data_IF_091859433877
#
_entry.id   IF_091859433877
#
_cell.length_a   1.000
_cell.length_b   1.000
_cell.length_c   1.000
_cell.angle_alpha   90.00
_cell.angle_beta   90.00
_cell.angle_gamma   90.00
#
_symmetry.space_group_name_H-M   'P 1'
#
loop_
_entity.id
_entity.type
_entity.pdbx_description
1 polymer ?
#
# COMPACT_ATOMS: atom_id res chain seq x y z
N UNK A 1 -41.79 51.09 46.66
CA UNK A 1 -41.10 51.94 45.53
C UNK A 1 -41.01 50.68 43.80
N UNK A 2 -40.81 51.65 43.19
CA UNK A 2 -41.62 51.96 41.93
C UNK A 2 -41.29 50.84 40.80
N UNK A 3 -41.90 49.88 40.08
CA UNK A 3 -42.12 48.68 39.16
C UNK A 3 -41.24 49.68 37.75
N UNK A 4 -40.50 49.09 37.34
CA UNK A 4 -40.42 49.28 35.94
C UNK A 4 -40.20 47.94 35.07
N UNK A 5 -41.24 48.16 34.38
CA UNK A 5 -41.36 47.33 32.98
C UNK A 5 -40.74 48.10 31.73
N UNK A 6 -39.80 46.94 31.11
CA UNK A 6 -39.40 47.55 29.61
C UNK A 6 -38.70 46.20 28.74
N UNK A 7 -39.67 45.79 27.86
CA UNK A 7 -39.33 44.82 26.59
C UNK A 7 -38.96 45.99 25.66
N UNK A 8 -39.05 44.92 24.30
CA UNK A 8 -37.74 44.19 23.84
C UNK A 8 -36.78 44.64 23.16
N UNK A 9 -35.40 44.10 22.93
CA UNK A 9 -34.92 44.22 21.45
C UNK A 9 -34.30 42.83 20.57
N UNK A 10 -34.79 42.66 19.86
CA UNK A 10 -34.84 41.78 18.92
C UNK A 10 -33.82 41.82 17.98
N UNK A 11 -32.08 40.84 18.07
CA UNK A 11 -31.23 40.99 17.56
C UNK A 11 -31.17 39.33 16.94
N UNK A 12 -31.57 39.34 15.40
CA UNK A 12 -31.41 38.90 14.85
C UNK A 12 -30.03 38.31 14.29
N UNK A 13 -29.00 37.18 14.43
CA UNK A 13 -27.42 37.56 13.96
C UNK A 13 -27.48 35.90 13.12
N UNK A 14 -28.14 35.62 12.18
CA UNK A 14 -26.94 34.96 11.11
C UNK A 14 -26.36 33.49 12.06
N UNK A 15 -26.63 32.18 11.26
CA UNK A 15 -25.85 31.01 11.02
C UNK A 15 -24.60 31.25 10.77
N UNK A 16 -23.76 30.36 11.49
CA UNK A 16 -22.70 29.27 10.76
C UNK A 16 -23.30 27.89 10.76
N UNK A 17 -24.02 27.88 9.61
CA UNK A 17 -23.79 26.21 9.39
C UNK A 17 -22.47 26.09 8.51
N UNK A 18 -21.60 25.76 9.48
CA UNK A 18 -19.98 25.56 8.75
C UNK A 18 -20.30 24.36 8.06
N UNK A 19 -20.63 24.28 7.04
CA UNK A 19 -21.26 23.76 5.77
C UNK A 19 -19.57 24.32 4.90
N UNK A 20 -18.17 23.46 5.10
CA UNK A 20 -16.98 24.03 4.66
C UNK A 20 -16.35 22.48 4.68
N UNK A 21 -16.43 21.71 3.05
CA UNK A 21 -15.81 20.95 2.76
C UNK A 21 -16.04 19.32 3.55
N UNK A 22 -16.72 18.54 3.61
CA UNK A 22 -16.43 17.27 3.63
C UNK A 22 -14.66 16.58 2.37
N UNK A 23 -14.08 16.87 2.98
CA UNK A 23 -12.69 16.25 2.72
C UNK A 23 -11.72 16.17 4.10
N UNK A 24 -12.19 15.34 4.74
CA UNK A 24 -11.01 14.67 5.46
C UNK A 24 -9.37 14.77 4.76
N UNK A 25 -8.89 14.69 5.49
CA UNK A 25 -7.66 15.46 4.96
C UNK A 25 -6.75 14.50 4.04
N UNK A 26 -6.32 15.54 3.28
CA UNK A 26 -5.09 14.43 1.64
C UNK A 26 -4.08 14.46 2.46
N UNK A 27 -3.62 15.30 3.68
CA UNK A 27 -2.50 14.87 4.45
C UNK A 27 -2.51 14.09 5.23
N UNK A 28 -3.74 13.46 5.49
CA UNK A 28 -3.58 11.99 6.19
C UNK A 28 -4.17 10.63 5.52
N UNK A 29 -4.05 11.01 4.31
CA UNK A 29 -4.25 10.13 2.94
C UNK A 29 -3.03 10.03 2.72
N UNK A 30 -2.09 10.98 2.55
CA UNK A 30 -0.40 11.18 2.19
C UNK A 30 0.32 10.43 3.62
N UNK A 31 -0.32 10.49 4.75
CA UNK A 31 0.45 9.68 5.88
C UNK A 31 0.24 8.36 5.85
N UNK A 32 -1.01 7.67 5.68
CA UNK A 32 -1.40 6.94 5.48
C UNK A 32 -1.00 5.71 4.43
N UNK A 33 -0.44 6.19 3.33
CA UNK A 33 0.33 5.79 2.21
C UNK A 33 1.74 5.78 2.81
N UNK A 34 2.23 7.00 3.44
CA UNK A 34 3.64 6.94 3.82
C UNK A 34 4.36 5.28 4.62
N UNK A 35 3.03 5.50 5.67
CA UNK A 35 3.59 4.65 7.01
C UNK A 35 3.23 2.98 6.10
N UNK A 36 2.80 2.84 4.84
CA UNK A 36 2.51 1.64 3.98
C UNK A 36 3.64 1.45 2.88
N UNK A 37 4.17 2.50 2.77
CA UNK A 37 4.66 2.82 1.90
C UNK A 37 6.14 1.38 1.71
N UNK A 38 6.96 1.19 2.73
CA UNK A 38 7.74 0.01 2.86
C UNK A 38 7.04 -1.63 2.81
N UNK A 39 6.28 -1.34 2.86
CA UNK A 39 5.45 -3.08 2.92
C UNK A 39 5.36 -3.01 1.76
N UNK A 40 5.03 -2.61 0.71
CA UNK A 40 5.41 -2.46 -0.58
C UNK A 40 6.68 -3.11 -1.35
N UNK A 41 7.80 -2.62 -0.94
CA UNK A 41 9.44 -2.99 -1.20
C UNK A 41 9.67 -3.78 -0.16
N UNK A 42 8.71 -4.73 0.83
CA UNK A 42 9.34 -5.81 0.98
C UNK A 42 8.34 -6.78 0.73
N UNK A 43 6.91 -6.48 0.05
CA UNK A 43 6.32 -6.90 -0.86
C UNK A 43 6.79 -7.81 -1.62
N UNK A 44 7.11 -6.96 -2.78
CA UNK A 44 7.98 -7.37 -4.03
C UNK A 44 9.46 -8.26 -3.31
N UNK A 45 9.90 -7.73 -2.72
CA UNK A 45 11.37 -8.26 -2.08
C UNK A 45 11.19 -10.43 -1.71
N UNK A 46 9.79 -10.39 -1.13
CA UNK A 46 9.70 -11.85 -0.27
C UNK A 46 8.97 -12.27 -1.72
N UNK A 47 8.07 -11.27 -2.71
CA UNK A 47 7.70 -12.28 -4.02
C UNK A 47 9.02 -12.67 -4.61
N UNK A 48 10.11 -12.33 -4.72
CA UNK A 48 11.14 -12.28 -5.46
C UNK A 48 11.71 -13.96 -4.51
N UNK A 49 11.53 -13.39 -3.59
CA UNK A 49 12.13 -14.53 -2.63
C UNK A 49 11.67 -16.16 -2.79
N UNK A 50 10.25 -15.91 -2.57
CA UNK A 50 9.28 -16.94 -2.86
C UNK A 50 9.39 -17.32 -4.85
N UNK A 51 9.54 -16.24 -5.73
CA UNK A 51 9.95 -16.97 -6.90
C UNK A 51 11.08 -17.70 -7.20
N UNK A 52 12.41 -17.06 -6.41
CA UNK A 52 13.54 -17.82 -6.49
C UNK A 52 13.88 -18.92 -5.69
N UNK A 53 12.82 -19.42 -5.11
CA UNK A 53 12.71 -20.79 -4.31
C UNK A 53 11.70 -21.30 -4.73
N UNK A 54 10.84 -21.33 -5.56
CA UNK A 54 9.58 -22.17 -6.00
C UNK A 54 10.38 -23.14 -6.58
N UNK A 55 9.74 -24.16 -6.60
CA UNK A 55 9.86 -25.45 -7.15
C UNK A 55 8.71 -25.91 -8.29
N UNK A 56 7.81 -25.23 -8.09
CA UNK A 56 6.35 -25.15 -8.65
C UNK A 56 5.71 -24.11 -9.13
N UNK A 57 4.51 -24.26 -10.23
CA UNK A 57 3.41 -23.14 -9.75
C UNK A 57 3.56 -22.03 -8.38
N UNK A 58 3.05 -22.74 -7.34
CA UNK A 58 2.92 -21.87 -6.51
C UNK A 58 3.95 -21.48 -5.80
N UNK A 59 3.80 -20.27 -5.07
CA UNK A 59 4.99 -19.55 -4.23
C UNK A 59 4.59 -19.90 -2.66
N UNK A 60 5.01 -20.58 -1.76
CA UNK A 60 5.24 -21.06 -0.64
C UNK A 60 5.11 -19.49 0.12
N UNK A 61 4.39 -19.42 1.02
CA UNK A 61 4.19 -18.15 2.22
C UNK A 61 5.67 -17.22 2.16
N UNK A 62 6.00 -16.61 2.09
CA UNK A 62 7.33 -15.94 2.88
C UNK A 62 6.88 -14.75 3.55
N UNK A 63 7.65 -14.74 5.00
CA UNK A 63 7.03 -13.60 5.58
C UNK A 63 8.55 -12.81 6.04
N UNK A 64 7.60 -11.37 6.80
CA UNK A 64 8.88 -10.71 7.24
C UNK A 64 7.99 -9.78 8.48
N UNK A 65 8.86 -9.13 9.37
CA UNK A 65 8.43 -8.46 10.41
C UNK A 65 7.74 -6.77 9.83
N UNK A 66 6.94 -5.88 10.38
CA UNK A 66 6.92 -4.84 10.33
C UNK A 66 8.54 -4.56 11.00
N UNK A 67 8.84 -3.12 10.67
CA UNK A 67 9.72 -2.41 11.35
C UNK A 67 9.93 -1.97 12.59
N UNK A 68 8.05 -1.79 13.43
CA UNK A 68 7.96 -1.83 15.03
C UNK A 68 7.43 -2.97 15.18
N UNK A 69 6.09 -3.42 14.59
CA UNK A 69 5.13 -4.65 14.67
C UNK A 69 4.54 -5.28 13.82
N UNK A 70 4.21 -6.36 14.19
CA UNK A 70 3.00 -7.41 13.44
C UNK A 70 4.07 -8.11 12.11
N UNK A 71 3.23 -7.71 11.09
CA UNK A 71 3.89 -9.63 10.20
C UNK A 71 3.24 -9.02 8.68
N UNK A 72 3.78 -9.03 7.63
CA UNK A 72 3.75 -9.20 6.32
C UNK A 72 4.01 -10.50 5.78
N UNK A 73 2.69 -11.02 4.92
CA UNK A 73 2.86 -12.57 4.60
C UNK A 73 2.59 -12.08 3.21
N UNK A 74 3.67 -13.03 1.98
CA UNK A 74 3.29 -13.17 0.92
C UNK A 74 3.05 -14.05 0.29
N UNK A 75 2.57 -14.54 -0.37
CA UNK A 75 1.97 -15.86 -1.11
C UNK A 75 1.58 -15.95 -2.82
N UNK A 76 1.59 -16.96 -3.32
CA UNK A 76 1.13 -16.76 -4.77
C UNK A 76 1.73 -17.53 -5.78
N UNK A 77 1.16 -17.30 -6.75
CA UNK A 77 1.87 -18.53 -7.85
C UNK A 77 2.77 -17.56 -9.09
N UNK A 78 3.63 -18.69 -10.01
CA UNK A 78 4.06 -17.95 -10.77
C UNK A 78 3.82 -18.63 -12.35
N UNK A 79 3.80 -18.37 -13.54
CA UNK A 79 3.98 -19.13 -14.55
C UNK A 79 5.28 -20.32 -14.82
N UNK A 80 4.94 -21.38 -15.31
CA UNK A 80 6.16 -22.89 -15.08
C UNK A 80 6.18 -22.62 -16.80
N UNK A 81 7.58 -23.02 -17.06
CA UNK A 81 7.86 -23.51 -18.41
C UNK A 81 9.10 -22.88 -18.58
N UNK A 82 9.67 -23.44 -19.99
CA UNK A 82 11.18 -22.46 -19.86
C UNK A 82 10.75 -21.13 -21.08
N UNK A 83 11.02 -20.17 -20.21
CA UNK A 83 10.26 -18.54 -20.96
C UNK A 83 10.87 -17.75 -20.37
N UNK A 84 11.59 -16.89 -20.71
CA UNK A 84 12.42 -15.50 -19.93
C UNK A 84 11.00 -14.73 -19.51
N UNK A 85 9.54 -14.99 -20.04
CA UNK A 85 8.74 -13.80 -19.53
C UNK A 85 7.86 -15.23 -18.52
N UNK A 86 7.64 -14.46 -17.62
CA UNK A 86 6.89 -15.08 -16.38
C UNK A 86 5.61 -14.01 -16.22
N UNK A 87 4.24 -14.63 -15.54
CA UNK A 87 3.79 -13.76 -14.80
C UNK A 87 3.33 -14.50 -13.57
N UNK A 88 3.63 -13.83 -12.52
CA UNK A 88 3.81 -13.77 -11.13
C UNK A 88 2.54 -12.72 -10.51
N UNK A 89 1.92 -13.90 -9.66
CA UNK A 89 0.30 -13.11 -8.98
C UNK A 89 0.62 -13.42 -7.62
N UNK A 90 0.95 -12.44 -6.87
CA UNK A 90 1.23 -12.29 -5.53
C UNK A 90 0.07 -11.96 -4.23
N UNK A 91 -0.64 -12.86 -3.69
CA UNK A 91 -1.29 -11.89 -2.25
C UNK A 91 -0.60 -11.70 -0.95
N UNK A 92 -1.31 -10.51 -0.72
CA UNK A 92 -0.23 -9.98 0.54
C UNK A 92 -1.34 -9.97 1.34
N UNK A 93 -0.64 -10.42 2.73
CA UNK A 93 -1.32 -10.45 3.77
C UNK A 93 -0.81 -9.93 5.12
N UNK A 94 -1.47 -8.57 5.53
CA UNK A 94 -0.92 -8.16 6.97
C UNK A 94 -1.73 -8.06 8.07
N UNK A 95 -0.88 -8.79 9.20
CA UNK A 95 -1.51 -8.67 10.29
C UNK A 95 -0.58 -8.36 11.72
N UNK A 96 -1.13 -6.97 12.02
CA UNK A 96 -0.97 -5.76 13.10
C UNK A 96 0.09 -5.13 12.58
N UNK A 97 0.39 -5.01 11.24
CA UNK A 97 1.78 -4.69 10.78
C UNK A 97 2.38 -3.35 10.90
N UNK A 98 3.01 -3.05 10.99
CA UNK A 98 3.14 -0.89 11.31
C UNK A 98 5.08 -1.16 11.11
N UNK A 99 5.32 -0.21 10.19
CA UNK A 99 7.03 0.36 10.43
C UNK A 99 6.70 1.42 11.34
N UNK A 100 5.82 2.39 11.46
CA UNK A 100 6.42 3.44 12.21
C UNK A 100 5.71 3.51 13.74
N UNK A 101 5.20 2.51 14.33
CA UNK A 101 4.72 2.45 15.48
C UNK A 101 3.46 3.44 15.83
N UNK A 102 2.09 3.77 14.85
CA UNK A 102 1.94 4.86 14.76
C UNK A 102 0.36 4.57 14.26
N UNK A 103 0.49 3.80 13.21
CA UNK A 103 -0.59 3.19 12.37
C UNK A 103 -0.44 1.55 11.90
N UNK A 104 -1.13 1.20 12.34
CA UNK A 104 -1.38 -0.78 12.50
C UNK A 104 -2.60 -1.08 11.27
N UNK A 105 -1.09 -1.92 10.21
CA UNK A 105 -2.27 -2.15 9.39
C UNK A 105 -2.79 -3.70 9.21
N UNK A 106 -3.94 -4.05 8.83
CA UNK A 106 -4.18 -5.46 8.86
C UNK A 106 -5.30 -5.43 7.18
N UNK A 107 -4.68 -6.86 6.99
CA UNK A 107 -5.70 -7.39 5.44
C UNK A 107 -6.70 -8.47 5.88
N UNK A 108 -8.07 -7.57 5.66
CA UNK A 108 -9.17 -8.74 5.94
C UNK A 108 -9.92 -8.42 4.53
N UNK A 109 -10.83 -9.71 4.11
CA UNK A 109 -11.64 -10.11 3.35
C UNK A 109 -10.51 -10.64 1.86
N UNK A 110 -10.95 -9.99 0.86
CA UNK A 110 -9.83 -10.12 -0.38
C UNK A 110 -8.59 -9.49 -0.11
N UNK A 111 -7.62 -10.12 0.09
CA UNK A 111 -6.12 -10.04 -0.16
C UNK A 111 -5.63 -9.22 -1.31
N UNK A 112 -4.92 -8.10 -0.88
CA UNK A 112 -4.65 -7.45 -1.72
C UNK A 112 -3.37 -8.14 -2.88
N UNK A 113 -3.71 -7.91 -3.78
CA UNK A 113 -2.68 -8.70 -5.14
C UNK A 113 -2.26 -7.45 -5.46
N UNK A 114 -0.48 -8.56 -5.58
CA UNK A 114 0.53 -7.67 -6.69
C UNK A 114 0.78 -8.31 -7.46
N UNK A 115 0.02 -8.29 -8.87
CA UNK A 115 0.47 -8.83 -10.12
C UNK A 115 2.04 -7.99 -11.16
N UNK A 116 2.69 -9.12 -11.15
CA UNK A 116 4.00 -8.62 -11.70
C UNK A 116 3.85 -9.40 -13.15
N UNK A 117 4.29 -8.87 -13.65
CA UNK A 117 4.91 -9.35 -15.42
C UNK A 117 6.71 -8.94 -15.91
N UNK A 118 7.04 -10.08 -15.72
CA UNK A 118 8.61 -10.21 -15.66
C UNK A 118 8.80 -10.60 -17.18
N UNK A 119 10.00 -9.53 -17.89
CA UNK A 119 9.78 -9.97 -19.50
C UNK A 119 11.18 -10.06 -19.33
N UNK A 120 11.72 -10.71 -19.92
CA UNK A 120 13.41 -10.92 -20.51
C UNK A 120 14.60 -11.31 -19.57
N UNK A 121 13.91 -11.71 -18.58
CA UNK A 121 14.46 -12.74 -16.83
C UNK A 121 15.96 -12.97 -17.95
N UNK A 122 17.18 -13.03 -17.28
CA UNK A 122 17.66 -12.30 -15.83
C UNK A 122 17.23 -10.25 -15.24
N UNK A 123 17.70 -9.98 -16.80
CA UNK A 123 17.85 -8.63 -16.70
C UNK A 123 16.80 -7.57 -17.85
N UNK A 124 16.11 -8.13 -17.97
CA UNK A 124 14.85 -7.62 -18.69
C UNK A 124 14.55 -6.23 -17.54
N UNK A 125 12.86 -6.55 -17.78
CA UNK A 125 11.82 -5.46 -16.77
C UNK A 125 10.66 -6.03 -16.42
N UNK A 126 10.32 -5.46 -15.37
CA UNK A 126 9.21 -5.66 -14.43
C UNK A 126 7.94 -4.46 -14.54
N UNK A 127 6.63 -4.99 -14.87
CA UNK A 127 5.43 -3.96 -15.32
C UNK A 127 4.53 -4.60 -14.09
N UNK A 128 4.00 -4.30 -13.28
CA UNK A 128 2.73 -4.46 -12.80
C UNK A 128 1.87 -3.55 -11.91
N UNK A 129 0.65 -4.47 -10.89
CA UNK A 129 0.04 -3.55 -10.26
C UNK A 129 -0.05 -4.11 -8.93
N UNK A 130 -0.02 -3.46 -7.74
CA UNK A 130 -0.77 -3.68 -6.28
C UNK A 130 -2.31 -2.82 -6.00
N UNK A 131 -2.68 -3.58 -5.94
CA UNK A 131 -4.73 -3.68 -5.86
C UNK A 131 -5.08 -4.11 -4.49
N UNK A 132 -5.83 -3.50 -3.67
CA UNK A 132 -6.52 -3.98 -2.68
C UNK A 132 -6.33 -2.70 -1.52
N UNK A 133 -7.36 -3.08 -0.26
CA UNK A 133 -7.49 -2.47 0.45
C UNK A 133 -7.37 -3.26 2.12
N UNK A 134 -6.46 -2.30 3.19
CA UNK A 134 -6.11 -2.68 4.23
C UNK A 134 -7.00 -1.66 5.31
N UNK A 135 -6.97 -2.04 6.11
CA UNK A 135 -7.24 -1.90 7.71
C UNK A 135 -6.53 -1.39 8.42
N UNK A 136 -6.37 0.48 9.16
CA UNK A 136 -5.90 0.87 9.60
C UNK A 136 -6.46 1.50 11.07
N UNK A 137 -5.39 1.73 12.30
CA UNK A 137 -5.89 1.48 13.63
C UNK A 137 -4.48 2.06 14.23
N UNK A 138 -4.65 3.12 14.99
CA UNK A 138 -3.72 3.60 15.67
C UNK A 138 -4.15 5.51 15.22
N UNK A 139 -3.20 5.87 15.35
CA UNK A 139 -2.88 7.42 14.92
C UNK A 139 -3.87 7.76 13.58
N UNK A 140 -3.86 6.90 12.34
CA UNK A 140 -4.78 6.83 11.32
C UNK A 140 -6.05 5.90 11.40
N UNK A 141 -7.42 6.05 11.57
CA UNK A 141 -7.85 4.92 11.56
C UNK A 141 -9.08 4.53 10.22
N UNK A 142 -10.12 3.13 9.83
CA UNK A 142 -10.86 3.30 8.93
C UNK A 142 -10.14 2.29 7.86
N UNK A 143 -10.26 2.45 6.41
CA UNK A 143 -9.35 1.78 5.66
C UNK A 143 -8.76 2.74 4.58
N UNK A 144 -7.71 2.22 3.98
CA UNK A 144 -6.62 2.88 2.58
C UNK A 144 -7.09 1.50 1.45
N UNK A 145 -7.45 1.91 0.32
CA UNK A 145 -7.16 1.39 -1.01
C UNK A 145 -5.98 2.00 -1.65
N UNK A 146 -5.11 0.91 -2.23
CA UNK A 146 -4.52 1.25 -3.06
C UNK A 146 -4.72 0.54 -4.19
N UNK A 147 -4.14 1.61 -5.33
CA UNK A 147 -4.52 0.93 -6.59
C UNK A 147 -3.45 1.80 -7.47
N UNK A 148 -1.92 0.88 -7.51
CA UNK A 148 -0.82 1.48 -7.92
C UNK A 148 -0.24 0.71 -9.23
N UNK A 149 0.23 1.20 -9.56
CA UNK A 149 1.17 0.31 -11.07
C UNK A 149 2.62 0.32 -10.79
N UNK A 150 3.12 -0.50 -10.77
CA UNK A 150 4.79 -0.67 -11.09
C UNK A 150 5.72 -1.11 -12.20
N UNK A 151 6.67 -0.28 -12.32
CA UNK A 151 7.75 -0.35 -13.38
C UNK A 151 8.76 -0.30 -13.37
N UNK A 152 9.67 -1.18 -13.59
CA UNK A 152 11.40 -1.19 -13.28
C UNK A 152 12.00 -1.96 -13.93
N UNK A 153 13.25 -2.45 -13.83
CA UNK A 153 14.17 -3.34 -14.43
C UNK A 153 14.47 -4.42 -13.13
N UNK A 154 14.98 -5.37 -14.28
CA UNK A 154 15.29 -6.86 -13.10
C UNK A 154 16.78 -6.88 -13.21
N UNK A 155 17.63 -7.37 -12.11
CA UNK A 155 18.81 -7.91 -12.24
C UNK A 155 18.85 -9.20 -11.59
N UNK A 156 19.76 -9.97 -12.03
CA UNK A 156 20.63 -11.40 -11.27
C UNK A 156 20.93 -11.02 -9.97
N UNK A 157 20.38 -11.68 -9.05
CA UNK A 157 21.46 -11.28 -7.09
C UNK A 157 23.01 -12.01 -7.57
N UNK A 158 23.60 -10.83 -6.79
CA UNK A 158 25.11 -10.77 -6.75
C UNK A 158 25.47 -12.12 -5.98
N UNK A 159 24.59 -13.21 -5.58
CA UNK A 159 24.83 -14.47 -4.52
C UNK A 159 24.93 -15.27 -6.25
N UNK A 160 23.67 -15.07 -6.62
CA UNK A 160 23.47 -16.04 -7.57
C UNK A 160 23.10 -15.56 -8.89
N UNK A 161 23.71 -15.70 -10.18
CA UNK A 161 23.38 -15.39 -11.22
C UNK A 161 21.88 -15.99 -11.68
N UNK A 162 21.78 -17.00 -11.49
CA UNK A 162 19.76 -17.79 -11.37
C UNK A 162 18.69 -17.28 -11.13
N UNK A 163 19.14 -16.40 -10.21
CA UNK A 163 18.06 -16.17 -9.34
C UNK A 163 18.27 -14.38 -9.56
N UNK A 164 17.05 -14.14 -9.85
CA UNK A 164 16.68 -12.56 -10.08
C UNK A 164 16.35 -11.49 -8.87
N UNK A 165 16.22 -10.30 -8.78
CA UNK A 165 15.45 -9.43 -7.63
C UNK A 165 15.24 -7.81 -8.83
N UNK A 166 14.38 -6.87 -8.47
CA UNK A 166 14.69 -5.82 -9.05
C UNK A 166 15.68 -4.93 -8.95
N UNK A 167 16.24 -3.99 -9.94
CA UNK A 167 17.51 -3.80 -9.66
C UNK A 167 16.94 -2.05 -9.04
N UNK A 168 17.51 -2.26 -8.11
CA UNK A 168 17.49 -0.90 -6.96
C UNK A 168 17.74 0.38 -8.16
N UNK A 169 16.85 1.36 -7.89
CA UNK A 169 16.93 3.12 -8.55
C UNK A 169 15.68 2.98 -9.54
N UNK A 170 15.37 1.61 -9.98
CA UNK A 170 14.53 1.63 -11.28
C UNK A 170 13.07 1.73 -11.35
N UNK A 171 12.36 0.96 -10.06
CA UNK A 171 11.33 0.59 -9.63
C UNK A 171 10.28 2.27 -9.78
N UNK A 172 9.71 2.77 -10.85
CA UNK A 172 9.18 3.60 -10.46
C UNK A 172 7.76 3.01 -10.18
N UNK A 173 7.03 3.56 -9.07
CA UNK A 173 5.57 3.45 -8.54
C UNK A 173 4.47 4.40 -8.41
N UNK A 174 3.59 4.31 -9.74
CA UNK A 174 2.52 5.17 -9.62
C UNK A 174 1.05 5.18 -9.08
N UNK A 175 0.21 6.08 -9.06
CA UNK A 175 -1.13 5.68 -8.71
C UNK A 175 -1.79 6.27 -7.59
N UNK A 176 -2.73 5.43 -6.72
CA UNK A 176 -3.57 6.45 -5.85
C UNK A 176 -3.63 5.43 -4.30
N UNK A 177 -3.64 6.36 -3.34
CA UNK A 177 -4.23 5.85 -2.14
C UNK A 177 -5.33 6.34 -1.84
N UNK A 178 -6.58 5.88 -1.54
CA UNK A 178 -7.78 6.45 -1.23
C UNK A 178 -8.41 5.51 0.54
N UNK A 179 -8.64 7.21 0.87
CA UNK A 179 -9.01 6.99 2.20
C UNK A 179 -10.52 7.29 2.39
N UNK A 180 -11.20 7.19 3.59
CA UNK A 180 -12.08 8.10 3.75
C UNK A 180 -11.54 9.75 4.17
N UNK A 181 -10.12 9.78 4.25
CA UNK A 181 -9.61 11.41 4.38
C UNK A 181 -9.17 11.68 2.86
N UNK A 182 -10.01 11.61 1.96
CA UNK A 182 -9.68 11.45 0.49
C UNK A 182 -8.51 10.48 -0.26
N UNK A 183 -8.16 10.92 -1.22
CA UNK A 183 -7.01 10.72 -2.43
C UNK A 183 -5.84 11.01 -2.28
N UNK A 184 -4.81 10.21 -1.94
CA UNK A 184 -3.33 10.83 -2.33
C UNK A 184 -2.93 10.51 -3.39
N UNK A 185 -2.26 11.25 -4.39
CA UNK A 185 -1.68 11.03 -5.61
C UNK A 185 -0.44 10.04 -5.47
N UNK A 186 0.38 9.00 -6.05
CA UNK A 186 1.66 8.45 -5.96
C UNK A 186 2.07 8.20 -6.92
N UNK A 187 3.59 8.91 -7.02
CA UNK A 187 4.58 8.93 -7.89
C UNK A 187 6.13 9.01 -7.18
N UNK A 188 6.59 7.95 -7.43
CA UNK A 188 8.30 7.47 -6.53
C UNK A 188 8.63 7.11 -7.87
N UNK A 189 10.29 6.79 -7.11
CA UNK A 189 11.00 6.21 -8.04
C UNK A 189 12.29 5.68 -6.66
N UNK A 190 12.79 4.51 -6.85
CA UNK A 190 13.52 4.07 -5.78
C UNK A 190 13.84 2.30 -6.43
#
# INVERSE_FOLDING_TARGET
>A
MKRRMFLPLFALVLGLAGCGDDVASEEDARRAYESLDKSIDKAMQLGFQGFNAASSANIDPQMANGDRTGTITISGKVDQGDSPNKTMTLNEALKDYSDDGEVTYNTSGTAPVLDLKLAGIPDGTLNGTLKGSFTMSGALEGSVTLDLTLSGELQPTMADPMKIERKPGTTKITGTATSEYGTYTVNLTR
#
